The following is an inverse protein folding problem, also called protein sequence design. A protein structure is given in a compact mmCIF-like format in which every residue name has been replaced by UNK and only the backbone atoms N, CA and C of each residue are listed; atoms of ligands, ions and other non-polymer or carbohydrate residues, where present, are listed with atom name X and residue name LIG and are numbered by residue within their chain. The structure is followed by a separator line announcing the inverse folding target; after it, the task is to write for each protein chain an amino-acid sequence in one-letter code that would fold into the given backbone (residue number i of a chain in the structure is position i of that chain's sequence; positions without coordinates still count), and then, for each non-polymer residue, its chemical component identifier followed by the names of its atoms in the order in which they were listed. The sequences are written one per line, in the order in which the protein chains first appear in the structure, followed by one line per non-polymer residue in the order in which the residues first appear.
data_IF_068308547848
#
_entry.id   IF_068308547848
#
_cell.length_a   1.000
_cell.length_b   1.000
_cell.length_c   1.000
_cell.angle_alpha   90.00
_cell.angle_beta   90.00
_cell.angle_gamma   90.00
#
_symmetry.space_group_name_H-M   'P 1'
#
loop_
_entity.id
_entity.type
_entity.pdbx_description
1 polymer ?
#
# COMPACT_ATOMS: atom_id res chain seq x y z
N UNK A 1 -14.03 1.96 -18.66
CA UNK A 1 -13.38 3.03 -17.63
C UNK A 1 -12.29 3.60 -18.48
N UNK A 2 -12.84 5.46 -18.63
CA UNK A 2 -12.17 5.74 -19.08
C UNK A 2 -10.81 6.40 -18.24
N UNK A 3 -10.10 7.13 -19.59
CA UNK A 3 -8.76 7.42 -18.72
C UNK A 3 -8.60 8.38 -17.83
N UNK A 4 -9.59 9.36 -17.61
CA UNK A 4 -9.55 10.12 -15.93
C UNK A 4 -10.08 8.90 -14.81
N UNK A 5 -11.45 8.41 -15.11
CA UNK A 5 -11.45 8.00 -14.28
C UNK A 5 -10.54 6.29 -13.52
N UNK A 6 -9.65 6.10 -14.40
CA UNK A 6 -8.53 5.34 -14.07
C UNK A 6 -7.55 5.85 -13.27
N UNK A 7 -6.54 6.83 -14.00
CA UNK A 7 -6.42 7.76 -13.25
C UNK A 7 -6.52 8.10 -11.51
N UNK A 8 -7.57 8.67 -11.86
CA UNK A 8 -8.80 8.94 -10.44
C UNK A 8 -8.37 8.16 -9.47
N UNK A 9 -8.78 6.83 -10.10
CA UNK A 9 -8.87 5.03 -9.17
C UNK A 9 -7.29 5.01 -8.61
N UNK A 10 -6.38 5.09 -9.53
CA UNK A 10 -4.88 4.96 -8.85
C UNK A 10 -5.02 5.78 -7.97
N UNK A 11 -4.57 7.20 -8.18
CA UNK A 11 -4.29 8.45 -7.03
C UNK A 11 -5.36 7.73 -5.64
N UNK A 12 -6.71 8.06 -5.65
CA UNK A 12 -7.45 7.30 -4.56
C UNK A 12 -6.93 6.05 -4.18
N UNK A 13 -7.02 5.25 -4.04
CA UNK A 13 -6.26 4.16 -3.90
C UNK A 13 -4.94 3.30 -3.34
N UNK A 14 -4.07 4.79 -4.46
CA UNK A 14 -2.81 4.70 -3.50
C UNK A 14 -2.46 5.75 -2.34
N UNK A 15 -3.28 7.02 -2.10
CA UNK A 15 -3.06 7.47 -1.48
C UNK A 15 -3.89 7.08 0.03
N UNK A 16 -4.85 6.75 -0.42
CA UNK A 16 -5.61 6.17 0.88
C UNK A 16 -5.34 4.48 1.73
N UNK A 17 -4.41 4.07 0.87
CA UNK A 17 -3.88 3.16 1.28
C UNK A 17 -2.39 3.26 2.09
N UNK A 18 -2.21 4.47 1.37
CA UNK A 18 -0.94 4.83 2.16
C UNK A 18 -0.70 5.58 3.80
N UNK A 19 -2.29 6.67 3.54
CA UNK A 19 -2.98 7.25 4.82
C UNK A 19 -3.77 6.26 5.70
N UNK A 20 -4.31 5.17 5.05
CA UNK A 20 -4.80 3.87 5.83
C UNK A 20 -3.46 3.00 6.59
N UNK A 21 -2.45 2.90 5.71
CA UNK A 21 -1.24 2.03 6.56
C UNK A 21 -0.15 2.94 7.51
N UNK A 22 -0.41 3.98 7.83
CA UNK A 22 0.04 5.09 8.54
C UNK A 22 -0.17 5.29 9.80
N UNK A 23 -2.20 5.03 9.59
CA UNK A 23 -2.82 5.62 10.56
C UNK A 23 -2.99 3.74 11.31
N UNK A 24 -2.92 2.73 10.74
CA UNK A 24 -2.92 1.51 11.20
C UNK A 24 -1.76 1.26 12.21
N UNK A 25 -0.56 1.54 11.64
CA UNK A 25 0.84 1.49 13.00
C UNK A 25 0.95 2.72 13.57
N UNK A 26 0.16 3.42 13.73
CA UNK A 26 0.48 4.82 14.32
C UNK A 26 -0.28 4.61 15.47
N UNK A 27 -1.30 3.75 15.85
CA UNK A 27 -1.98 3.16 17.16
C UNK A 27 -0.81 1.77 17.43
N UNK A 28 -0.57 2.28 18.56
CA UNK A 28 0.19 0.94 19.05
C UNK A 28 -0.31 -0.28 19.29
N UNK A 29 0.89 -1.40 19.09
CA UNK A 29 0.43 -2.57 19.05
C UNK A 29 0.25 -2.94 20.65
N UNK A 30 0.63 -2.35 21.40
CA UNK A 30 0.82 -2.81 23.15
C UNK A 30 -0.87 -3.39 23.11
N UNK A 31 -1.72 -3.47 22.45
CA UNK A 31 -3.42 -3.90 22.86
C UNK A 31 -3.00 -5.15 22.93
N UNK A 32 -3.69 -6.05 23.99
CA UNK A 32 -3.82 -7.77 24.00
C UNK A 32 -5.40 -7.74 24.11
N UNK A 33 -5.63 -9.14 22.68
CA UNK A 33 -6.68 -9.91 22.62
C UNK A 33 -7.23 -9.96 23.57
N UNK A 34 -9.11 -9.74 24.14
CA UNK A 34 -9.80 -9.24 23.45
C UNK A 34 -9.70 -8.03 23.80
N UNK A 35 -8.74 -6.90 23.27
CA UNK A 35 -9.01 -5.71 23.63
C UNK A 35 -8.63 -4.42 22.19
N UNK A 36 -8.69 -4.82 21.06
CA UNK A 36 -8.59 -4.02 20.01
C UNK A 36 -9.12 -2.72 19.69
N UNK A 37 -8.27 -1.46 20.15
CA UNK A 37 -8.82 -0.10 20.50
C UNK A 37 -9.91 0.12 19.12
N UNK A 38 -11.12 0.42 19.18
CA UNK A 38 -12.01 1.00 17.84
C UNK A 38 -11.27 1.53 16.64
N UNK A 39 -10.41 2.80 17.08
CA UNK A 39 -9.34 3.26 15.82
C UNK A 39 -8.52 2.03 15.13
N UNK A 40 -8.11 1.67 15.72
CA UNK A 40 -6.88 0.25 14.90
C UNK A 40 -8.40 -0.35 14.29
N UNK A 41 -8.88 -1.13 14.84
CA UNK A 41 -10.10 -1.72 14.09
C UNK A 41 -10.88 -1.05 13.10
N UNK A 42 -11.04 0.38 12.92
CA UNK A 42 -11.28 1.20 11.83
C UNK A 42 -10.38 0.97 10.79
N UNK A 43 -9.14 1.35 11.60
CA UNK A 43 -7.77 2.00 10.23
C UNK A 43 -7.93 0.01 9.14
N UNK A 44 -7.48 -0.90 10.22
CA UNK A 44 -7.28 -2.32 9.71
C UNK A 44 -8.74 -2.33 8.86
N UNK A 45 -9.90 -2.49 8.89
CA UNK A 45 -10.94 -2.63 7.99
C UNK A 45 -10.73 -1.69 6.88
N UNK A 46 -10.67 -0.68 6.80
CA UNK A 46 -10.06 0.63 5.70
C UNK A 46 -8.63 0.26 5.17
N UNK A 47 -7.57 -0.21 5.62
CA UNK A 47 -6.68 -1.01 4.67
C UNK A 47 -7.03 -2.13 3.97
N UNK A 48 -7.68 -3.30 4.95
CA UNK A 48 -8.42 -4.34 4.44
C UNK A 48 -9.08 -4.08 2.99
N UNK A 49 -10.10 -3.41 3.16
CA UNK A 49 -11.22 -3.09 2.31
C UNK A 49 -10.18 -2.49 0.92
N UNK A 50 -9.38 -1.42 1.03
CA UNK A 50 -8.55 -0.82 -0.22
C UNK A 50 -7.82 -1.83 -0.70
N UNK A 51 -6.88 -2.88 0.34
CA UNK A 51 -6.15 -3.33 -0.49
C UNK A 51 -6.87 -4.70 -1.48
N UNK A 52 -7.52 -4.92 -0.56
CA UNK A 52 -8.82 -5.52 -1.39
C UNK A 52 -9.24 -5.27 -3.04
N UNK A 53 -10.14 -4.34 -3.00
CA UNK A 53 -10.70 -3.58 -4.35
C UNK A 53 -9.07 -3.29 -5.08
N UNK A 54 -8.19 -2.67 -4.82
CA UNK A 54 -6.58 -2.39 -5.30
C UNK A 54 -6.30 -3.72 -6.34
N UNK A 55 -6.15 -4.87 -5.32
CA UNK A 55 -5.73 -6.13 -5.82
C UNK A 55 -6.70 -6.60 -6.85
N UNK A 56 -8.26 -6.72 -6.69
CA UNK A 56 -9.51 -7.24 -7.36
C UNK A 56 -9.08 -6.43 -8.57
N UNK A 57 -8.55 -4.92 -8.81
CA UNK A 57 -8.38 -4.41 -9.91
C UNK A 57 -7.23 -4.89 -11.10
N UNK A 58 -6.41 -5.55 -9.95
CA UNK A 58 -4.64 -5.97 -10.69
C UNK A 58 -5.11 -6.99 -10.97
N UNK A 59 -5.78 -8.10 -10.59
CA UNK A 59 -5.98 -9.57 -10.99
C UNK A 59 -7.21 -9.15 -12.69
N UNK A 60 -7.98 -8.51 -12.44
CA UNK A 60 -8.56 -8.05 -13.52
C UNK A 60 -7.96 -7.23 -14.63
N UNK A 61 -6.91 -6.39 -14.47
CA UNK A 61 -6.64 -5.47 -15.89
C UNK A 61 -5.15 -5.43 -15.82
N UNK A 62 -4.23 -6.15 -14.77
CA UNK A 62 -3.14 -6.20 -14.91
C UNK A 62 -2.64 -5.23 -14.58
N UNK A 63 -1.38 -4.58 -14.46
CA UNK A 63 -0.62 -3.50 -13.87
C UNK A 63 -0.88 -2.24 -14.49
N UNK A 64 -0.81 -1.02 -13.59
CA UNK A 64 -1.77 0.24 -13.98
C UNK A 64 -0.86 1.52 -14.51
N UNK A 65 0.19 1.32 -14.39
CA UNK A 65 1.29 2.14 -14.27
C UNK A 65 2.57 1.49 -15.41
N UNK A 66 3.13 2.35 -16.01
CA UNK A 66 3.99 1.71 -17.44
C UNK A 66 5.76 2.49 -16.48
N UNK A 67 6.85 1.76 -16.68
CA UNK A 67 8.08 2.27 -16.65
C UNK A 67 8.00 4.03 -17.08
N UNK A 68 8.53 4.64 -16.34
CA UNK A 68 9.01 6.10 -16.61
C UNK A 68 10.08 5.96 -17.65
N UNK A 69 9.95 6.96 -19.04
CA UNK A 69 10.65 7.07 -19.99
C UNK A 69 12.25 6.81 -20.34
N UNK A 70 12.81 7.95 -19.04
CA UNK A 70 13.84 7.88 -18.67
C UNK A 70 14.92 6.88 -17.72
N UNK A 71 14.01 5.76 -17.62
CA UNK A 71 14.15 4.79 -16.61
C UNK A 71 15.33 3.49 -17.25
N UNK A 72 16.65 2.89 -17.07
CA UNK A 72 17.12 2.54 -18.08
C UNK A 72 17.83 0.95 -17.42
N UNK A 73 18.52 0.04 -18.01
CA UNK A 73 19.33 -0.53 -17.18
C UNK A 73 18.78 -1.50 -16.81
N UNK A 74 19.22 -1.88 -15.38
CA UNK A 74 18.76 -2.69 -14.19
C UNK A 74 17.27 -2.12 -13.91
N UNK A 75 17.60 -0.98 -13.16
CA UNK A 75 16.28 0.07 -12.99
C UNK A 75 14.90 -0.37 -13.47
N UNK A 76 15.01 -0.47 -15.16
CA UNK A 76 13.93 -0.86 -15.63
C UNK A 76 13.53 -2.41 -15.81
N UNK A 77 14.32 -2.92 -15.71
CA UNK A 77 13.96 -4.98 -15.27
C UNK A 77 13.75 -4.91 -14.24
N UNK A 78 13.98 -4.50 -13.30
CA UNK A 78 13.46 -4.62 -11.68
C UNK A 78 12.01 -3.70 -11.70
N UNK A 79 11.52 -2.73 -12.46
CA UNK A 79 10.47 -2.52 -12.12
C UNK A 79 9.28 -2.67 -12.00
N UNK A 80 9.37 -3.37 -13.23
CA UNK A 80 7.37 -3.94 -13.33
C UNK A 80 7.26 -5.01 -12.39
N UNK A 81 8.79 -6.61 -11.87
CA UNK A 81 8.70 -7.07 -10.94
C UNK A 81 8.40 -6.63 -9.37
N UNK A 82 9.00 -5.84 -9.43
CA UNK A 82 9.23 -5.10 -7.61
C UNK A 82 7.59 -4.68 -7.65
N UNK A 83 7.28 -3.77 -8.69
CA UNK A 83 5.70 -3.43 -8.31
C UNK A 83 4.73 -4.71 -8.65
N UNK A 84 4.64 -6.01 -9.36
CA UNK A 84 4.01 -6.96 -9.41
C UNK A 84 4.26 -7.52 -7.68
N UNK A 85 5.39 -7.85 -7.47
CA UNK A 85 5.55 -8.27 -5.73
C UNK A 85 4.39 -7.42 -5.07
N UNK A 86 4.15 -6.41 -4.95
CA UNK A 86 3.90 -4.52 -4.11
C UNK A 86 2.48 -5.58 -4.14
N UNK A 87 1.92 -5.93 -5.33
CA UNK A 87 0.44 -6.17 -5.78
C UNK A 87 -0.28 -7.47 -5.30
N UNK A 88 0.97 -8.47 -5.38
CA UNK A 88 0.41 -9.78 -5.26
C UNK A 88 0.63 -9.91 -3.58
N UNK A 89 1.21 -8.86 -2.72
CA UNK A 89 1.38 -9.12 -1.51
C UNK A 89 -0.30 -8.27 -0.94
N UNK A 90 -0.87 -7.29 -1.64
CA UNK A 90 -1.78 -6.58 -1.30
C UNK A 90 -2.91 -7.28 -0.71
N UNK A 91 -3.26 -8.91 -1.07
CA UNK A 91 -4.20 -9.92 0.16
C UNK A 91 -3.15 -10.65 0.99
N UNK A 92 -2.13 -10.63 1.05
CA UNK A 92 -1.05 -10.98 2.07
C UNK A 92 -1.17 -9.79 3.27
N UNK A 93 -1.13 -8.39 2.96
CA UNK A 93 -1.46 -7.31 3.96
C UNK A 93 -2.90 -7.15 4.57
N UNK A 94 -3.92 -7.52 3.53
CA UNK A 94 -5.43 -7.24 3.77
C UNK A 94 -6.01 -8.67 4.50
N UNK A 95 -5.40 -9.73 4.74
CA UNK A 95 -5.49 -11.33 5.14
C UNK A 95 -4.73 -10.62 6.39
N UNK A 96 -3.61 -10.22 6.80
CA UNK A 96 -2.96 -9.78 8.21
C UNK A 96 -3.88 -8.64 8.71
N UNK A 97 -4.03 -7.44 8.35
CA UNK A 97 -4.80 -6.64 8.97
C UNK A 97 -6.31 -7.02 9.27
N UNK A 98 -7.21 -8.29 9.30
CA UNK A 98 -8.03 -8.03 9.27
C UNK A 98 -7.64 -8.99 10.59
N UNK A 99 -6.87 -9.54 11.60
CA UNK A 99 -6.78 -10.23 12.70
C UNK A 99 -7.16 -9.07 13.78
N UNK A 100 -6.38 -8.00 13.49
CA UNK A 100 -7.14 -7.04 14.18
C UNK A 100 -8.53 -6.79 15.05
N UNK A 101 -9.61 -6.49 13.93
CA UNK A 101 -10.73 -6.90 14.39
C UNK A 101 -11.69 -8.15 14.70
N UNK A 102 -10.80 -9.32 14.68
CA UNK A 102 -10.99 -10.51 14.76
C UNK A 102 -10.86 -11.06 15.78
N UNK A 103 -9.48 -10.04 16.70
CA UNK A 103 -8.76 -10.27 17.84
C UNK A 103 -9.12 -9.31 18.48
N UNK A 104 -10.15 -8.43 18.68
CA UNK A 104 -11.29 -7.59 18.99
C UNK A 104 -12.28 -8.38 19.52
N UNK A 105 -12.95 -9.28 18.85
CA UNK A 105 -14.19 -10.51 19.10
C UNK A 105 -13.34 -11.79 20.14
N UNK A 106 -12.36 -11.75 20.43
CA UNK A 106 -11.48 -12.75 21.06
C UNK A 106 -11.41 -14.16 20.20
N UNK A 107 -11.40 -13.79 18.82
CA UNK A 107 -11.65 -14.83 17.78
C UNK A 107 -10.22 -15.04 17.15
N UNK A 108 -8.85 -14.84 17.38
CA UNK A 108 -7.82 -15.31 16.72
C UNK A 108 -6.70 -15.82 17.91
N UNK A 109 -5.59 -16.77 17.77
CA UNK A 109 -4.93 -17.17 18.67
C UNK A 109 -3.79 -16.32 18.57
N UNK A 110 -2.86 -16.15 19.37
CA UNK A 110 -1.35 -15.18 19.58
C UNK A 110 -0.54 -15.24 18.43
N UNK A 111 -0.43 -16.31 17.79
CA UNK A 111 0.63 -16.70 16.56
C UNK A 111 -0.20 -15.83 15.39
N UNK A 112 -1.27 -15.41 15.22
CA UNK A 112 -2.11 -14.74 14.36
C UNK A 112 -1.37 -13.20 14.49
N UNK A 113 -1.58 -12.94 15.52
CA UNK A 113 -1.46 -11.31 16.41
C UNK A 113 0.39 -11.20 15.52
N UNK A 114 0.87 -12.34 16.06
CA UNK A 114 2.65 -12.16 16.15
C UNK A 114 2.55 -11.84 14.65
N UNK A 115 2.52 -13.18 13.28
CA UNK A 115 2.41 -12.84 12.10
C UNK A 115 1.48 -12.20 11.43
N UNK A 116 0.51 -11.37 11.94
CA UNK A 116 0.22 -9.51 11.57
C UNK A 116 0.99 -8.70 11.54
N UNK A 117 1.45 -8.70 12.82
CA UNK A 117 2.74 -7.74 12.75
C UNK A 117 4.20 -7.94 11.95
N UNK A 118 3.89 -9.37 11.86
CA UNK A 118 5.66 -9.36 10.72
C UNK A 118 5.36 -8.86 9.18
N UNK A 119 4.09 -9.35 8.71
CA UNK A 119 3.36 -9.09 8.05
C UNK A 119 3.50 -7.30 7.40
N UNK A 120 3.02 -7.16 8.41
CA UNK A 120 2.84 -5.25 8.14
C UNK A 120 3.90 -4.94 8.74
N UNK A 121 5.08 -4.97 9.09
CA UNK A 121 6.61 -4.73 9.25
C UNK A 121 7.29 -5.09 7.66
N UNK A 122 7.41 -6.21 7.18
CA UNK A 122 7.60 -6.21 5.84
C UNK A 122 7.20 -5.88 4.84
N UNK A 123 5.76 -5.61 4.82
CA UNK A 123 5.20 -4.74 3.76
C UNK A 123 5.25 -2.99 4.16
N UNK A 124 5.85 -2.46 5.45
CA UNK A 124 5.91 -1.39 5.47
C UNK A 124 7.39 -1.55 4.99
N UNK A 125 8.60 -2.19 5.21
CA UNK A 125 9.58 -1.52 4.40
C UNK A 125 10.22 -1.91 3.13
N UNK A 126 9.02 -3.04 2.41
CA UNK A 126 8.51 -2.55 0.84
C UNK A 126 7.91 -1.47 0.51
N UNK A 127 7.62 -1.08 1.16
CA UNK A 127 6.75 0.31 1.15
C UNK A 127 7.98 1.59 1.24
N UNK A 128 8.82 1.56 2.08
CA UNK A 128 9.58 2.43 2.28
C UNK A 128 10.73 2.11 0.82
N UNK A 129 10.88 0.95 0.46
CA UNK A 129 11.92 0.78 -0.64
C UNK A 129 11.11 1.08 -1.80
N UNK A 130 9.65 1.30 -1.88
CA UNK A 130 9.14 2.03 -2.92
C UNK A 130 9.42 3.09 -3.12
N UNK A 131 9.07 3.99 -1.91
CA UNK A 131 8.74 5.20 -1.68
C UNK A 131 10.70 6.37 -2.02
N UNK A 132 11.51 5.04 -1.64
CA UNK A 132 12.68 5.80 -1.77
C UNK A 132 13.21 5.78 -3.19
N UNK A 133 12.47 4.40 -3.64
CA UNK A 133 12.88 4.10 -4.83
C UNK A 133 11.68 5.80 -6.09
N UNK A 134 10.75 5.56 -5.94
CA UNK A 134 10.09 6.71 -6.24
C UNK A 134 10.64 8.16 -6.39
N UNK A 135 11.23 8.62 -5.15
CA UNK A 135 12.02 9.81 -4.67
C UNK A 135 13.25 9.81 -5.61
N UNK A 136 14.05 8.70 -5.49
CA UNK A 136 15.11 8.73 -6.42
C UNK A 136 14.88 9.11 -8.16
N UNK A 137 13.59 8.75 -8.55
CA UNK A 137 13.50 8.59 -9.93
C UNK A 137 13.06 10.21 -10.07
N UNK A 138 11.78 10.63 -9.50
CA UNK A 138 12.21 12.21 -8.95
C UNK A 138 13.12 13.17 -8.96
N UNK A 139 14.24 12.54 -8.24
CA UNK A 139 15.32 13.74 -7.86
C UNK A 139 16.25 13.26 -8.96
N UNK A 140 16.96 12.33 -8.94
CA UNK A 140 17.93 12.11 -10.10
C UNK A 140 17.33 11.62 -11.76
N UNK A 141 16.79 11.41 -11.95
CA UNK A 141 16.35 11.08 -13.57
C UNK A 141 15.40 12.35 -13.52
N UNK A 142 14.45 13.00 -12.80
CA UNK A 142 13.94 13.67 -13.51
C UNK A 142 12.96 13.87 -14.36
N UNK A 143 12.11 12.16 -14.36
CA UNK A 143 10.94 11.75 -14.97
C UNK A 143 9.56 12.07 -14.90
N UNK A 144 9.46 12.69 -13.89
CA UNK A 144 7.56 12.87 -13.35
C UNK A 144 7.39 12.07 -12.63
N UNK A 145 7.91 10.61 -11.99
CA UNK A 145 7.23 9.70 -11.32
C UNK A 145 6.37 10.71 -10.47
N UNK A 146 6.68 11.03 -9.18
CA UNK A 146 5.82 11.55 -8.14
C UNK A 146 4.61 12.50 -8.59
N UNK A 147 4.76 13.20 -9.77
CA UNK A 147 3.92 14.08 -10.95
C UNK A 147 2.59 13.02 -11.03
N UNK A 148 2.60 11.75 -11.45
CA UNK A 148 2.13 10.81 -11.83
C UNK A 148 1.03 10.30 -10.51
N UNK A 149 2.09 10.35 -9.52
CA UNK A 149 0.94 10.02 -8.84
C UNK A 149 -0.05 10.74 -7.85
N UNK A 150 0.75 11.77 -8.36
CA UNK A 150 0.32 13.10 -7.18
C UNK A 150 -0.69 14.15 -6.97
N UNK A 151 -2.01 14.57 -6.97
CA UNK A 151 -2.43 15.50 -6.94
C UNK A 151 -2.44 16.71 -7.80
N UNK A 152 -2.90 17.50 -8.58
CA UNK A 152 -2.78 18.43 -9.34
C UNK A 152 -1.91 19.30 -8.77
N UNK A 153 -3.03 19.87 -7.36
CA UNK A 153 -3.18 21.00 -6.60
C UNK A 153 -1.63 21.43 -6.09
N UNK A 154 -0.96 20.06 -5.62
CA UNK A 154 0.37 20.14 -4.78
C UNK A 154 1.32 19.65 -5.43
N UNK A 155 1.23 20.19 -7.66
CA UNK A 155 2.08 19.98 -8.13
C UNK A 155 3.71 21.29 -7.88
N UNK A 156 3.35 22.11 -7.53
CA UNK A 156 4.04 23.39 -7.37
C UNK A 156 5.45 22.96 -6.03
N UNK A 157 5.26 21.44 -5.56
CA UNK A 157 5.90 21.60 -4.13
C UNK A 157 6.94 20.47 -4.71
N UNK A 158 6.73 19.88 -5.73
CA UNK A 158 7.38 18.71 -6.69
C UNK A 158 8.46 19.20 -7.72
#
# INVERSE_FOLDING_TARGET
MGRDTRRIAILWLHWLSFAGILWFVSVPFEWKPPAAPLPHVIAALLVAGVAAIWFALYALRGLLFKPGPKLEGLARRVHRPAHHALYLSLPLLAGAVVVTPAAGLGGVPDWAVTAQDLVVKVMLFAVILHAIYHLWRHTALNDGALRKITPRAIHHLL
#
